data_IF_457980683048
#
_entry.id   IF_457980683048
#
_cell.length_a   1.000
_cell.length_b   1.000
_cell.length_c   1.000
_cell.angle_alpha   90.00
_cell.angle_beta   90.00
_cell.angle_gamma   90.00
#
_symmetry.space_group_name_H-M   'P 1'
#
loop_
_entity.id
_entity.type
_entity.pdbx_description
1 polymer ?
#
# COMPACT_ATOMS: atom_id res chain seq x y z
N UNK A 1 7.16 -30.37 -21.92
CA UNK A 1 5.69 -29.17 -21.99
C UNK A 1 4.86 -30.21 -21.43
N UNK A 2 4.34 -30.36 -20.88
CA UNK A 2 2.96 -31.00 -20.25
C UNK A 2 1.71 -29.85 -19.97
N UNK A 3 0.32 -30.56 -20.79
CA UNK A 3 -0.79 -29.21 -20.69
C UNK A 3 -1.48 -29.44 -19.50
N UNK A 4 -1.42 -28.56 -18.40
CA UNK A 4 -2.41 -28.63 -17.39
C UNK A 4 -3.67 -27.93 -17.26
N UNK A 5 -4.74 -28.61 -17.05
CA UNK A 5 -6.18 -27.79 -16.53
C UNK A 5 -5.87 -27.69 -15.16
N UNK A 6 -6.81 -26.05 -14.77
CA UNK A 6 -7.28 -25.81 -13.56
C UNK A 6 -8.31 -24.93 -14.08
N UNK A 7 -9.13 -24.50 -12.56
CA UNK A 7 -10.01 -24.27 -12.17
C UNK A 7 -9.62 -23.09 -11.15
N UNK A 8 -9.98 -21.60 -11.98
CA UNK A 8 -9.44 -20.82 -11.01
C UNK A 8 -10.64 -19.59 -9.85
N UNK A 9 -10.15 -19.46 -9.12
CA UNK A 9 -10.62 -18.83 -7.95
C UNK A 9 -10.29 -17.32 -7.73
N UNK A 10 -11.08 -16.39 -8.20
CA UNK A 10 -11.13 -14.92 -8.49
C UNK A 10 -10.61 -14.66 -6.88
N UNK A 11 -9.81 -13.55 -6.45
CA UNK A 11 -9.82 -12.77 -5.16
C UNK A 11 -11.27 -12.76 -4.37
N UNK A 12 -11.73 -12.75 -4.83
CA UNK A 12 -13.30 -12.40 -4.52
C UNK A 12 -14.24 -13.86 -3.49
N UNK A 13 -13.20 -14.80 -4.01
CA UNK A 13 -13.62 -16.60 -3.95
C UNK A 13 -14.91 -16.63 -4.99
N UNK A 14 -15.00 -16.34 -6.04
CA UNK A 14 -15.55 -16.19 -6.72
C UNK A 14 -14.96 -17.64 -7.93
N UNK A 15 -15.64 -18.98 -8.24
CA UNK A 15 -14.99 -19.48 -9.40
C UNK A 15 -15.51 -18.79 -10.80
N UNK A 16 -14.13 -18.39 -11.37
CA UNK A 16 -14.60 -18.61 -12.90
C UNK A 16 -14.95 -20.18 -13.46
N UNK A 17 -16.47 -19.50 -14.26
CA UNK A 17 -17.68 -20.34 -14.56
C UNK A 17 -16.81 -21.76 -15.55
N UNK A 18 -15.59 -21.85 -16.32
CA UNK A 18 -14.80 -22.30 -16.94
C UNK A 18 -13.01 -22.66 -16.84
N UNK A 19 -13.18 -24.23 -16.56
CA UNK A 19 -11.76 -24.77 -15.94
C UNK A 19 -11.05 -24.09 -17.98
N UNK A 20 -9.45 -23.98 -17.43
CA UNK A 20 -8.71 -23.02 -18.34
C UNK A 20 -7.34 -24.21 -18.55
N UNK A 21 -6.38 -24.36 -19.33
CA UNK A 21 -5.25 -24.90 -19.15
C UNK A 21 -4.16 -24.06 -19.48
N UNK A 22 -2.96 -24.36 -19.04
CA UNK A 22 -1.42 -23.75 -19.10
C UNK A 22 -0.60 -24.85 -19.73
N UNK A 23 0.67 -24.71 -20.07
CA UNK A 23 1.68 -25.38 -20.54
C UNK A 23 2.88 -25.01 -19.62
N UNK A 24 3.20 -26.27 -19.14
CA UNK A 24 4.31 -26.15 -17.75
C UNK A 24 5.52 -27.43 -18.50
N UNK A 25 6.67 -26.07 -18.65
CA UNK A 25 8.41 -27.12 -18.62
C UNK A 25 8.35 -28.03 -17.19
N UNK A 26 8.19 -27.63 -16.29
CA UNK A 26 8.22 -28.59 -15.33
C UNK A 26 7.05 -28.82 -14.51
N UNK A 27 6.85 -30.15 -14.12
CA UNK A 27 5.37 -30.28 -13.58
C UNK A 27 5.50 -30.16 -11.79
N UNK A 28 5.63 -29.27 -11.65
CA UNK A 28 5.55 -28.97 -9.90
C UNK A 28 4.29 -27.82 -9.88
N UNK A 29 4.14 -27.58 -8.89
CA UNK A 29 3.67 -26.11 -8.18
C UNK A 29 4.32 -24.78 -8.39
N UNK A 30 5.45 -24.69 -8.44
CA UNK A 30 5.98 -23.19 -8.61
C UNK A 30 6.24 -23.22 -10.30
N UNK A 31 6.61 -23.60 -11.14
CA UNK A 31 6.16 -23.95 -12.64
C UNK A 31 4.79 -23.40 -13.56
N UNK A 32 3.63 -23.98 -12.34
CA UNK A 32 2.17 -24.02 -12.76
C UNK A 32 1.79 -22.65 -12.36
N UNK A 33 2.18 -21.56 -11.62
CA UNK A 33 1.57 -20.16 -10.70
C UNK A 33 2.47 -20.00 -11.81
N UNK A 34 3.70 -20.22 -11.90
CA UNK A 34 4.27 -18.98 -13.33
C UNK A 34 3.74 -18.98 -14.15
N UNK A 35 3.40 -20.28 -14.99
CA UNK A 35 2.77 -19.82 -16.23
C UNK A 35 1.18 -19.61 -16.40
N UNK A 36 0.82 -19.71 -14.92
CA UNK A 36 -0.86 -19.32 -14.51
C UNK A 36 -0.41 -17.28 -14.52
N UNK A 37 0.16 -16.83 -14.02
CA UNK A 37 0.80 -15.48 -13.70
C UNK A 37 0.94 -15.04 -15.32
N UNK A 38 1.83 -15.97 -16.00
CA UNK A 38 2.16 -15.00 -17.15
C UNK A 38 0.57 -15.02 -18.13
N UNK A 39 -0.43 -16.32 -18.25
CA UNK A 39 -1.30 -16.26 -18.65
C UNK A 39 -2.39 -14.81 -18.49
N UNK A 40 -2.54 -15.01 -17.32
CA UNK A 40 -3.39 -13.54 -16.64
C UNK A 40 -3.14 -12.18 -16.54
N UNK A 41 -1.46 -12.23 -16.51
CA UNK A 41 -0.64 -11.09 -16.33
C UNK A 41 -1.56 -9.77 -16.39
N UNK A 42 -2.68 -9.34 -17.62
CA UNK A 42 -2.96 -8.28 -17.91
C UNK A 42 -4.68 -7.89 -16.98
N UNK A 43 -4.46 -9.47 -16.54
CA UNK A 43 -6.35 -9.41 -16.19
C UNK A 43 -6.49 -9.77 -14.91
N UNK A 44 -7.16 -10.50 -14.39
CA UNK A 44 -7.83 -11.15 -12.90
C UNK A 44 -6.27 -11.53 -11.77
N UNK A 45 -5.28 -11.55 -12.54
CA UNK A 45 -4.22 -11.41 -11.65
C UNK A 45 -2.89 -10.40 -11.96
N UNK A 46 -3.34 -8.92 -12.42
CA UNK A 46 -2.84 -8.34 -12.49
C UNK A 46 -2.35 -7.56 -10.71
N UNK A 47 -0.71 -7.48 -10.62
CA UNK A 47 -0.29 -7.33 -9.68
C UNK A 47 -0.14 -8.42 -8.63
N UNK A 48 -0.72 -9.45 -8.85
CA UNK A 48 -0.42 -10.78 -7.72
C UNK A 48 0.89 -11.79 -8.30
N UNK A 49 2.10 -11.67 -7.26
CA UNK A 49 3.17 -12.37 -7.60
C UNK A 49 2.47 -13.99 -7.68
N UNK A 50 3.44 -14.91 -8.54
CA UNK A 50 2.74 -16.23 -8.53
C UNK A 50 3.42 -17.06 -7.18
N UNK A 51 3.77 -16.79 -6.42
CA UNK A 51 4.23 -17.21 -5.03
C UNK A 51 2.96 -16.99 -4.40
N UNK A 52 2.40 -16.09 -4.53
CA UNK A 52 1.04 -15.96 -3.46
C UNK A 52 -0.19 -16.59 -3.94
N UNK A 53 -0.08 -17.22 -5.23
CA UNK A 53 -1.42 -18.27 -5.91
C UNK A 53 -1.28 -19.77 -4.75
N UNK A 54 -2.65 -20.22 -4.07
CA UNK A 54 -2.39 -21.09 -3.68
C UNK A 54 -3.16 -22.46 -4.62
N UNK A 55 -2.29 -23.27 -4.65
CA UNK A 55 -2.72 -24.33 -5.56
C UNK A 55 -3.61 -26.12 -4.32
N UNK A 56 -4.65 -26.14 -4.87
CA UNK A 56 -4.90 -27.56 -4.36
C UNK A 56 -5.01 -28.31 -5.55
N UNK A 57 -5.15 -30.01 -4.84
CA UNK A 57 -5.07 -31.31 -5.92
C UNK A 57 -6.20 -30.95 -6.61
N UNK A 58 -7.52 -30.97 -6.40
CA UNK A 58 -8.99 -31.00 -6.79
C UNK A 58 -9.71 -30.32 -5.56
N UNK A 59 -11.39 -30.07 -6.03
CA UNK A 59 -12.32 -29.47 -5.04
C UNK A 59 -11.87 -30.20 -3.45
N UNK A 60 -11.97 -31.18 -3.42
CA UNK A 60 -11.66 -31.81 -2.06
C UNK A 60 -10.71 -31.13 -1.32
N UNK A 61 -9.38 -31.65 -1.29
CA UNK A 61 -8.64 -30.60 -1.02
C UNK A 61 -8.94 -29.03 -0.80
N UNK A 62 -9.46 -28.49 -1.74
CA UNK A 62 -10.17 -27.26 -1.77
C UNK A 62 -11.01 -26.74 -0.22
N UNK A 63 -11.79 -27.81 -0.44
CA UNK A 63 -12.90 -27.73 0.77
C UNK A 63 -12.19 -27.95 2.02
N UNK A 64 -10.97 -28.60 2.28
CA UNK A 64 -10.53 -29.15 3.39
C UNK A 64 -9.00 -27.83 3.75
N UNK A 65 -8.65 -27.00 3.00
CA UNK A 65 -7.91 -26.01 3.11
C UNK A 65 -6.57 -27.14 3.01
N UNK A 66 -6.47 -27.97 1.86
CA UNK A 66 -5.19 -28.70 2.03
C UNK A 66 -4.09 -28.49 0.86
N UNK A 67 -3.78 -27.08 1.03
CA UNK A 67 -2.96 -26.23 0.01
C UNK A 67 -1.63 -27.11 -0.13
N UNK A 68 -1.25 -27.75 -2.06
CA UNK A 68 0.26 -28.22 -2.43
C UNK A 68 1.26 -27.28 -1.92
N UNK A 69 1.96 -27.82 -1.72
CA UNK A 69 3.40 -26.52 -1.41
C UNK A 69 4.54 -26.96 -3.02
N UNK A 70 4.97 -25.27 -3.21
CA UNK A 70 5.69 -24.99 -4.06
C UNK A 70 6.32 -26.34 -4.64
N UNK A 71 7.07 -26.86 -4.47
CA UNK A 71 7.78 -27.91 -4.98
C UNK A 71 7.39 -29.34 -4.64
N UNK A 72 5.93 -29.40 -5.02
CA UNK A 72 5.08 -30.77 -4.78
C UNK A 72 4.95 -31.18 -6.33
N UNK A 73 4.96 -32.25 -6.94
CA UNK A 73 5.04 -32.96 -8.24
C UNK A 73 3.41 -32.48 -8.63
N UNK A 74 3.10 -32.41 -9.29
CA UNK A 74 1.43 -32.89 -9.92
C UNK A 74 1.18 -33.36 -11.30
N UNK A 75 2.23 -33.99 -11.93
CA UNK A 75 2.49 -35.20 -12.78
C UNK A 75 1.01 -36.14 -13.21
N UNK A 76 0.19 -36.18 -11.67
CA UNK A 76 -1.08 -37.08 -11.72
C UNK A 76 -2.16 -36.33 -11.46
N UNK A 77 -2.04 -34.67 -11.72
CA UNK A 77 -2.95 -33.90 -11.70
C UNK A 77 -3.36 -32.65 -12.89
N UNK A 78 -4.78 -32.78 -13.01
CA UNK A 78 -5.59 -31.70 -13.78
C UNK A 78 -4.95 -32.36 -15.32
N UNK A 79 -4.94 -33.24 -16.02
CA UNK A 79 -4.98 -34.12 -16.90
C UNK A 79 -5.95 -33.84 -17.67
N UNK A 80 -7.17 -33.70 -17.70
CA UNK A 80 -8.45 -33.38 -17.86
C UNK A 80 -9.18 -32.13 -17.30
N UNK A 81 -10.27 -31.45 -18.11
CA UNK A 81 -11.19 -30.81 -17.48
C UNK A 81 -11.83 -30.66 -16.06
N UNK A 82 -12.38 -32.48 -15.92
CA UNK A 82 -13.01 -32.62 -14.82
C UNK A 82 -12.11 -32.73 -13.58
N UNK A 83 -10.86 -33.00 -13.73
CA UNK A 83 -9.34 -33.25 -12.80
C UNK A 83 -8.61 -31.92 -12.43
N UNK A 84 -9.57 -30.99 -12.91
CA UNK A 84 -8.73 -29.66 -12.97
C UNK A 84 -8.29 -29.89 -12.05
N UNK A 85 -7.17 -28.61 -11.34
CA UNK A 85 -5.86 -28.23 -10.18
C UNK A 85 -7.34 -27.01 -9.74
N UNK A 86 -7.63 -26.55 -8.45
CA UNK A 86 -8.32 -25.58 -8.03
C UNK A 86 -6.91 -24.31 -7.76
N UNK A 87 -6.88 -23.25 -8.24
CA UNK A 87 -6.12 -22.09 -8.34
C UNK A 87 -6.66 -20.90 -7.51
N UNK A 88 -6.48 -20.85 -6.58
CA UNK A 88 -6.82 -19.64 -5.93
C UNK A 88 -6.04 -18.63 -5.65
N UNK A 89 -6.23 -17.24 -6.19
CA UNK A 89 -6.00 -16.46 -6.17
C UNK A 89 -5.75 -16.13 -4.61
N UNK A 90 -4.91 -15.15 -4.18
CA UNK A 90 -4.84 -14.39 -2.65
C UNK A 90 -6.47 -13.66 -2.31
N UNK A 91 -7.10 -14.60 -1.86
CA UNK A 91 -7.95 -13.64 -1.18
C UNK A 91 -7.79 -12.02 -0.75
N UNK A 92 -8.19 -11.55 -1.58
CA UNK A 92 -8.09 -9.80 -0.89
C UNK A 92 -9.42 -10.21 0.46
N UNK A 93 -8.88 -10.32 1.30
CA UNK A 93 -9.70 -10.23 2.68
C UNK A 93 -10.63 -9.73 2.57
N UNK A 94 -11.48 -10.58 2.64
CA UNK A 94 -13.16 -10.33 2.16
C UNK A 94 -13.56 -8.60 2.89
N UNK A 95 -13.43 -7.71 2.01
CA UNK A 95 -13.67 -6.15 2.63
C UNK A 95 -14.82 -6.38 3.02
N UNK A 96 -14.73 -6.24 4.49
CA UNK A 96 -16.05 -6.03 5.14
C UNK A 96 -16.60 -4.61 4.41
N UNK A 97 -17.31 -4.52 3.97
CA UNK A 97 -18.14 -3.44 2.71
C UNK A 97 -18.51 -2.08 3.32
N UNK A 98 -18.26 -2.50 4.90
CA UNK A 98 -18.48 -1.17 5.85
C UNK A 98 -17.00 -0.09 5.74
N UNK A 99 -16.05 -0.90 5.67
CA UNK A 99 -14.76 -0.07 5.88
C UNK A 99 -13.95 0.05 4.38
N UNK A 100 -13.56 0.98 3.99
CA UNK A 100 -12.90 1.33 2.69
C UNK A 100 -11.09 0.93 3.44
N UNK A 101 -10.78 1.11 4.50
CA UNK A 101 -9.32 0.53 4.65
C UNK A 101 -10.02 -0.09 5.60
N UNK A 102 -9.35 -1.17 5.95
CA UNK A 102 -9.28 -2.51 6.66
C UNK A 102 -9.29 -1.76 8.65
N UNK A 103 -9.86 -2.30 9.75
CA UNK A 103 -9.67 -1.38 10.86
C UNK A 103 -8.06 -2.17 11.52
N UNK A 104 -7.38 -3.16 10.69
CA UNK A 104 -6.60 -3.71 11.23
C UNK A 104 -5.18 -2.96 10.86
N UNK A 105 -5.91 -2.24 8.97
CA UNK A 105 -4.76 -1.61 8.69
C UNK A 105 -4.79 0.17 9.54
N UNK A 106 -6.06 0.75 9.45
CA UNK A 106 -6.06 1.74 10.11
C UNK A 106 -5.69 1.79 11.57
N UNK A 107 -4.98 0.82 12.40
CA UNK A 107 -4.54 0.39 13.62
C UNK A 107 -3.39 0.90 13.57
N UNK A 108 -2.77 0.07 11.89
CA UNK A 108 -1.58 0.25 11.78
C UNK A 108 -0.48 1.86 11.21
N UNK A 109 -1.34 2.26 10.84
CA UNK A 109 -1.24 3.75 10.24
C UNK A 109 -1.33 4.75 11.19
N UNK A 110 -2.17 4.16 12.29
CA UNK A 110 -2.60 5.17 13.30
C UNK A 110 -0.83 5.02 14.62
N UNK A 111 -0.77 3.83 14.65
CA UNK A 111 0.78 3.93 15.71
C UNK A 111 1.74 4.80 14.68
N UNK A 112 1.85 4.93 13.52
CA UNK A 112 2.88 4.89 12.40
C UNK A 112 3.03 6.34 12.35
N UNK A 113 1.30 7.06 12.63
CA UNK A 113 1.26 8.04 12.31
C UNK A 113 1.61 9.04 13.32
N UNK A 114 2.47 10.70 13.82
CA UNK A 114 2.74 11.72 14.01
C UNK A 114 2.41 13.03 14.09
N UNK A 115 2.10 13.96 15.10
CA UNK A 115 2.05 15.28 14.74
C UNK A 115 3.29 15.56 14.94
N UNK A 116 3.93 16.97 14.07
CA UNK A 116 5.10 17.65 14.77
C UNK A 116 4.75 18.71 15.53
N UNK A 117 5.42 18.83 16.79
CA UNK A 117 5.50 19.62 17.27
C UNK A 117 5.88 20.83 17.19
N UNK A 118 5.32 22.15 17.57
CA UNK A 118 5.94 23.45 17.47
C UNK A 118 6.90 24.14 18.72
N UNK A 119 7.68 24.63 18.45
CA UNK A 119 8.75 25.20 19.02
C UNK A 119 8.51 25.57 20.14
N UNK A 120 7.13 25.87 20.46
CA UNK A 120 6.97 26.69 21.64
C UNK A 120 5.61 26.01 22.44
N UNK A 121 5.76 24.82 22.80
CA UNK A 121 5.18 23.72 22.58
C UNK A 121 3.39 23.77 22.94
N UNK A 122 3.03 24.92 22.13
CA UNK A 122 1.68 24.79 21.27
C UNK A 122 1.75 23.41 20.32
N UNK A 123 0.25 22.58 20.50
CA UNK A 123 0.23 21.84 20.04
C UNK A 123 -0.55 21.62 18.51
N UNK A 124 -0.29 23.34 18.02
CA UNK A 124 -0.98 23.47 16.86
C UNK A 124 0.46 23.44 15.49
N UNK A 125 1.22 22.79 16.05
CA UNK A 125 1.92 21.97 14.70
C UNK A 125 1.31 21.78 14.06
N UNK A 126 0.95 22.11 12.81
CA UNK A 126 0.24 22.15 11.03
C UNK A 126 0.76 20.58 10.06
N UNK A 127 1.90 19.76 10.89
CA UNK A 127 2.37 18.80 10.02
C UNK A 127 2.84 17.63 10.73
N UNK A 128 2.47 17.03 9.64
CA UNK A 128 2.37 15.25 9.90
C UNK A 128 3.71 14.63 9.57
N UNK A 129 4.15 13.25 10.42
CA UNK A 129 5.58 12.59 10.26
C UNK A 129 5.18 11.29 10.48
N UNK A 130 5.30 10.18 9.15
CA UNK A 130 4.76 9.29 9.60
C UNK A 130 5.84 8.14 9.56
N UNK A 131 6.09 6.89 10.33
CA UNK A 131 6.83 5.64 10.11
C UNK A 131 7.12 5.18 9.02
N UNK A 132 7.84 5.08 8.19
CA UNK A 132 8.05 3.81 6.83
C UNK A 132 9.05 2.78 6.88
N UNK A 133 10.36 2.92 8.76
CA UNK A 133 10.78 1.62 8.49
C UNK A 133 10.64 1.71 10.26
N UNK A 134 11.01 0.79 10.87
CA UNK A 134 11.23 0.94 12.62
C UNK A 134 12.00 2.21 12.73
N UNK A 135 13.17 2.86 12.23
CA UNK A 135 13.55 4.34 12.88
C UNK A 135 13.25 5.15 11.99
N UNK A 136 12.90 5.44 10.60
CA UNK A 136 12.50 6.43 9.60
C UNK A 136 11.27 6.94 9.60
N UNK A 137 11.29 8.57 9.73
CA UNK A 137 9.70 8.85 9.32
C UNK A 137 10.05 10.07 8.39
N UNK A 138 8.44 10.20 7.74
CA UNK A 138 8.90 11.20 5.88
C UNK A 138 7.69 12.28 6.68
N UNK A 139 8.22 13.26 6.22
CA UNK A 139 7.45 14.60 6.69
C UNK A 139 7.61 15.22 5.39
N UNK A 140 6.41 16.37 5.11
CA UNK A 140 6.37 17.43 4.28
C UNK A 140 7.95 18.51 4.53
N UNK A 141 8.71 18.91 3.68
CA UNK A 141 9.58 19.95 4.39
C UNK A 141 9.23 21.38 4.91
N UNK A 142 8.39 21.90 4.28
CA UNK A 142 7.56 22.84 4.56
C UNK A 142 7.08 23.13 6.19
N UNK A 143 7.25 21.30 6.21
CA UNK A 143 6.55 21.69 8.24
C UNK A 143 7.69 22.19 9.17
N UNK A 144 8.87 22.65 8.25
CA UNK A 144 10.06 22.18 9.14
C UNK A 144 10.22 23.90 9.06
N UNK A 145 10.78 24.79 10.19
CA UNK A 145 11.07 25.70 9.98
C UNK A 145 12.66 26.04 9.58
N UNK A 146 13.09 27.48 9.07
CA UNK A 146 14.20 27.51 8.57
C UNK A 146 15.40 26.86 9.22
N UNK A 147 14.82 26.86 10.62
CA UNK A 147 15.90 26.83 12.04
C UNK A 147 16.52 25.14 11.92
N UNK A 148 15.65 24.61 11.32
CA UNK A 148 15.41 23.00 11.47
C UNK A 148 16.34 22.63 10.52
N UNK A 149 17.40 22.19 10.57
CA UNK A 149 18.63 21.79 9.29
C UNK A 149 18.91 20.49 9.70
N UNK A 150 19.62 20.00 8.41
CA UNK A 150 20.32 18.29 9.31
C UNK A 150 21.13 18.36 10.38
N UNK A 151 20.37 17.62 11.58
CA UNK A 151 21.57 17.17 12.64
C UNK A 151 20.38 18.10 13.81
N UNK A 152 19.63 18.86 13.29
CA UNK A 152 18.61 19.36 14.31
C UNK A 152 17.69 18.19 14.59
N UNK A 153 17.03 18.33 16.06
CA UNK A 153 15.67 17.71 16.95
C UNK A 153 15.07 17.89 16.88
N UNK A 154 13.94 17.03 16.49
CA UNK A 154 12.16 17.98 16.44
C UNK A 154 11.62 16.19 17.09
N UNK A 155 10.41 17.46 18.01
CA UNK A 155 9.81 16.23 18.43
C UNK A 155 8.54 16.09 17.77
N UNK A 156 8.33 14.93 17.80
CA UNK A 156 6.93 14.41 16.97
C UNK A 156 6.12 13.91 18.78
N UNK A 157 4.60 14.11 18.49
CA UNK A 157 3.98 13.74 19.45
C UNK A 157 2.62 13.35 18.78
N UNK A 158 1.99 11.60 19.19
CA UNK A 158 0.43 11.03 19.13
C UNK A 158 0.21 10.58 20.38
N UNK A 159 -0.59 10.90 20.58
CA UNK A 159 -1.73 10.83 21.87
C UNK A 159 -1.05 11.23 23.61
N UNK A 160 -0.27 10.31 24.24
CA UNK A 160 0.40 10.53 25.49
C UNK A 160 2.01 10.45 25.36
N UNK A 161 2.47 10.33 23.73
CA UNK A 161 3.82 9.55 23.89
C UNK A 161 4.28 11.09 23.03
N UNK A 162 5.49 11.16 23.26
CA UNK A 162 6.48 12.28 22.63
C UNK A 162 7.86 11.46 22.05
N UNK A 163 8.26 11.52 21.27
CA UNK A 163 9.39 10.82 20.12
C UNK A 163 10.24 12.19 19.72
N UNK A 164 11.51 12.54 20.58
CA UNK A 164 12.09 12.78 19.72
C UNK A 164 13.29 12.26 18.45
N UNK A 165 12.83 12.96 17.47
CA UNK A 165 14.11 12.45 16.13
C UNK A 165 14.85 13.44 15.63
N UNK A 166 15.78 13.01 15.08
CA UNK A 166 17.08 13.62 14.25
C UNK A 166 16.53 13.89 13.04
N UNK A 167 16.91 15.32 12.20
CA UNK A 167 16.33 15.56 10.61
C UNK A 167 17.68 14.95 10.17
N UNK A 168 17.97 13.89 9.25
CA UNK A 168 18.78 13.40 8.60
C UNK A 168 18.72 13.84 7.09
N UNK A 169 17.29 14.33 6.52
CA UNK A 169 17.67 14.54 4.94
C UNK A 169 16.66 15.68 5.18
N UNK A 170 16.90 16.84 4.10
CA UNK A 170 15.93 17.29 3.31
C UNK A 170 16.08 17.51 1.98
N UNK A 171 15.31 17.64 1.23
CA UNK A 171 15.12 18.41 -0.09
C UNK A 171 13.49 19.21 -0.41
N UNK A 172 14.12 20.16 -0.56
CA UNK A 172 13.46 21.44 -0.89
C UNK A 172 12.76 21.47 -2.20
N UNK A 173 13.39 20.72 -3.15
CA UNK A 173 12.55 21.00 -4.40
C UNK A 173 11.44 19.61 -4.27
N UNK A 174 11.66 18.75 -3.93
CA UNK A 174 10.55 17.47 -3.70
C UNK A 174 9.83 17.97 -2.07
N UNK A 175 10.06 18.62 -1.68
CA UNK A 175 8.97 19.05 -0.42
C UNK A 175 9.20 18.10 0.64
N UNK A 176 10.15 17.30 1.01
CA UNK A 176 10.11 16.63 2.22
C UNK A 176 11.41 16.33 3.15
N UNK A 177 11.15 15.50 4.21
CA UNK A 177 12.38 15.39 4.80
C UNK A 177 12.29 14.30 6.24
N UNK A 178 13.40 13.59 6.01
CA UNK A 178 13.54 11.88 6.73
C UNK A 178 13.90 12.79 8.26
N UNK A 179 13.12 11.80 8.79
CA UNK A 179 13.34 11.78 10.36
C UNK A 179 13.73 10.81 10.82
N UNK A 180 14.93 10.72 12.03
CA UNK A 180 15.36 9.79 12.54
C UNK A 180 15.06 9.15 13.97
N UNK A 181 14.68 8.55 14.08
CA UNK A 181 14.37 8.03 15.66
C UNK A 181 15.38 7.08 16.33
N UNK A 182 15.85 7.84 17.62
CA UNK A 182 17.18 6.62 18.24
C UNK A 182 16.11 5.27 18.48
N UNK A 183 15.19 4.72 18.50
CA UNK A 183 14.13 3.75 18.89
C UNK A 183 13.65 2.68 17.95
N UNK A 184 13.39 1.97 18.14
CA UNK A 184 12.36 1.34 16.88
C UNK A 184 10.68 1.76 17.38
N UNK A 185 10.13 2.07 16.15
CA UNK A 185 8.93 2.07 15.97
C UNK A 185 7.59 1.41 15.16
N UNK A 186 6.40 1.08 15.19
CA UNK A 186 5.72 1.11 14.62
C UNK A 186 5.60 1.86 13.08
N UNK A 187 5.46 1.17 11.69
CA UNK A 187 5.53 1.79 10.67
C UNK A 187 4.79 1.00 9.62
N UNK A 188 4.24 2.07 8.52
CA UNK A 188 3.87 1.58 7.09
C UNK A 188 4.75 1.07 6.11
N UNK A 189 5.13 0.00 6.05
CA UNK A 189 5.89 -0.25 4.60
C UNK A 189 5.53 0.52 3.49
N UNK A 190 6.58 1.19 2.89
CA UNK A 190 6.74 1.96 1.75
C UNK A 190 5.82 0.85 0.59
N UNK A 191 5.06 0.93 -0.68
CA UNK A 191 4.40 0.33 -1.24
C UNK A 191 6.05 -0.03 -2.29
N UNK A 192 6.06 -1.31 -2.48
CA UNK A 192 7.15 -1.36 -3.52
C UNK A 192 6.56 -2.43 -4.57
N UNK A 193 5.83 -1.35 -5.24
CA UNK A 193 6.60 -1.72 -6.66
C UNK A 193 7.22 -1.40 -7.58
N UNK A 194 7.91 -2.07 -8.39
CA UNK A 194 9.06 -1.84 -9.15
C UNK A 194 8.65 -1.23 -10.20
N UNK A 195 6.88 -0.84 -10.73
CA UNK A 195 6.54 -0.90 -11.98
C UNK A 195 5.60 0.58 -11.74
N UNK A 196 5.67 2.01 -12.29
CA UNK A 196 5.25 3.33 -11.96
C UNK A 196 3.93 2.96 -12.52
N UNK A 197 3.64 2.15 -13.63
CA UNK A 197 2.70 1.75 -14.77
C UNK A 197 1.54 0.83 -14.09
N UNK A 198 1.96 0.45 -12.63
CA UNK A 198 1.28 0.14 -12.15
C UNK A 198 0.27 0.96 -11.06
N UNK A 199 0.28 1.66 -10.36
CA UNK A 199 0.11 3.17 -9.80
C UNK A 199 -1.49 3.69 -10.94
N UNK A 200 -1.35 3.90 -12.45
CA UNK A 200 -2.09 3.89 -12.86
C UNK A 200 -3.48 3.55 -13.42
N UNK A 201 -4.13 3.86 -12.66
CA UNK A 201 -5.80 3.02 -13.20
C UNK A 201 -5.53 2.46 -11.21
N UNK A 202 -5.08 2.47 -10.44
CA UNK A 202 -5.43 1.99 -8.98
C UNK A 202 -6.14 2.95 -8.24
N UNK A 203 -7.56 2.90 -8.28
CA UNK A 203 -8.22 3.70 -8.11
C UNK A 203 -8.73 4.11 -6.37
N UNK A 204 -8.09 3.28 -5.56
CA UNK A 204 -8.11 2.97 -3.86
C UNK A 204 -6.96 3.59 -3.33
N UNK A 205 -7.30 5.05 -3.18
CA UNK A 205 -6.06 5.40 -1.95
C UNK A 205 -7.16 6.22 -0.96
N UNK A 206 -6.35 5.96 0.29
CA UNK A 206 -6.65 7.03 1.59
C UNK A 206 -5.94 7.72 1.97
N UNK A 207 -6.37 9.35 2.00
CA UNK A 207 -5.55 10.20 3.04
C UNK A 207 -5.61 9.87 4.46
N UNK A 208 -5.25 9.46 5.07
CA UNK A 208 -4.79 9.03 6.47
C UNK A 208 -4.13 10.52 7.28
N UNK A 209 -5.21 10.94 8.19
CA UNK A 209 -5.14 12.59 9.27
C UNK A 209 -5.67 12.61 10.43
N UNK A 210 -4.33 13.08 11.60
CA UNK A 210 -5.38 13.39 12.95
C UNK A 210 -6.65 14.28 12.84
N UNK A 211 -7.40 14.37 13.74
CA UNK A 211 -8.65 15.07 14.29
C UNK A 211 -8.66 15.99 15.38
N UNK A 212 -8.47 16.77 15.77
CA UNK A 212 -8.40 17.24 16.70
C UNK A 212 -9.39 16.34 18.33
N UNK A 213 -9.68 15.28 17.80
CA UNK A 213 -10.32 14.10 19.00
C UNK A 213 -9.04 13.57 18.96
N UNK A 214 -7.93 13.54 19.08
CA UNK A 214 -7.17 12.38 19.47
C UNK A 214 -7.41 11.28 18.42
N UNK A 215 -7.97 11.11 17.34
CA UNK A 215 -8.31 10.03 16.16
C UNK A 215 -7.56 10.26 15.16
N UNK A 216 -7.34 9.14 14.29
CA UNK A 216 -7.25 9.62 12.62
C UNK A 216 -8.48 9.04 12.22
N UNK A 217 -8.28 10.29 10.85
CA UNK A 217 -9.40 9.83 10.19
C UNK A 217 -8.71 9.61 8.33
N UNK A 218 -9.73 8.88 7.84
CA UNK A 218 -9.24 8.26 6.49
C UNK A 218 -10.47 8.86 5.63
N UNK A 219 -9.87 9.55 4.34
CA UNK A 219 -10.56 10.20 3.74
C UNK A 219 -10.24 9.66 2.16
N UNK A 220 -11.02 8.81 1.90
CA UNK A 220 -11.32 8.14 0.56
C UNK A 220 -10.89 9.12 -0.98
N UNK A 221 -9.98 9.25 -1.87
CA UNK A 221 -9.78 9.43 -3.12
C UNK A 221 -10.89 9.50 -3.49
N UNK A 222 -11.55 10.29 -4.19
CA UNK A 222 -12.75 10.40 -5.53
C UNK A 222 -11.99 10.39 -6.49
N UNK A 223 -10.50 11.06 -7.05
CA UNK A 223 -9.85 10.97 -8.33
C UNK A 223 -8.24 11.09 -8.11
N UNK A 224 -7.46 10.25 -8.82
CA UNK A 224 -6.10 10.55 -8.73
C UNK A 224 -5.76 10.63 -10.77
N UNK A 225 -4.80 11.13 -10.62
CA UNK A 225 -3.55 11.09 -11.86
C UNK A 225 -2.26 11.75 -11.63
N UNK A 226 -1.26 11.09 -12.75
CA UNK A 226 -0.03 11.47 -12.60
C UNK A 226 0.39 12.54 -13.48
N UNK A 227 0.69 13.50 -12.93
CA UNK A 227 1.01 14.98 -13.49
C UNK A 227 2.03 14.75 -15.01
N UNK A 228 1.80 14.94 -15.86
CA UNK A 228 2.74 14.46 -17.43
C UNK A 228 3.97 15.28 -17.21
N UNK A 229 4.19 16.22 -16.33
CA UNK A 229 5.40 17.41 -16.14
C UNK A 229 6.16 16.99 -15.35
N UNK A 230 5.86 16.60 -13.93
CA UNK A 230 6.47 16.61 -12.66
C UNK A 230 6.12 15.24 -12.45
N UNK A 231 6.66 14.61 -11.17
CA UNK A 231 7.00 13.52 -10.78
C UNK A 231 5.74 13.58 -9.56
N UNK A 232 4.98 14.04 -9.36
CA UNK A 232 3.64 13.78 -8.60
C UNK A 232 2.60 13.16 -8.93
N UNK A 233 1.98 12.71 -7.74
CA UNK A 233 0.35 12.06 -8.06
C UNK A 233 -0.59 13.50 -7.64
N UNK A 234 -1.40 13.83 -8.28
CA UNK A 234 -2.77 14.83 -8.32
C UNK A 234 -3.79 14.14 -7.65
N UNK A 235 -4.36 14.06 -6.68
CA UNK A 235 -5.44 13.41 -5.86
C UNK A 235 -6.21 14.22 -5.92
N UNK A 236 -7.67 14.14 -5.37
CA UNK A 236 -8.53 14.75 -4.98
C UNK A 236 -9.29 14.10 -3.72
N UNK A 237 -9.17 14.64 -2.69
CA UNK A 237 -10.27 14.21 -1.33
C UNK A 237 -10.73 15.19 -0.15
N UNK A 238 -11.60 14.81 0.29
CA UNK A 238 -11.65 15.52 1.60
C UNK A 238 -10.53 15.72 2.57
N UNK A 239 -9.91 16.86 2.63
CA UNK A 239 -9.26 17.09 4.14
C UNK A 239 -9.55 18.65 4.76
N UNK A 240 -8.50 18.94 5.23
CA UNK A 240 -8.79 19.95 6.19
C UNK A 240 -7.19 20.85 6.60
N UNK A 241 -7.09 21.85 6.44
CA UNK A 241 -5.54 22.79 6.58
C UNK A 241 -5.13 21.85 7.91
N UNK A 242 -3.41 21.25 7.30
CA UNK A 242 -2.77 20.88 8.74
C UNK A 242 -2.81 19.55 8.15
N UNK A 243 -3.35 19.01 7.06
CA UNK A 243 -2.71 17.56 6.65
C UNK A 243 -1.63 17.17 6.31
N UNK A 244 -0.69 18.54 6.25
CA UNK A 244 0.67 18.22 5.44
C UNK A 244 1.89 17.36 5.89
N UNK A 245 2.19 16.56 4.96
CA UNK A 245 2.71 15.44 5.56
C UNK A 245 1.77 13.61 5.79
N UNK A 246 0.80 14.42 5.99
CA UNK A 246 -0.27 13.02 6.06
C UNK A 246 0.04 11.99 5.02
N UNK A 247 -0.03 10.45 5.65
CA UNK A 247 -0.32 9.46 4.95
C UNK A 247 -1.19 9.33 3.74
N UNK A 248 -0.43 9.09 2.62
CA UNK A 248 -1.50 8.77 1.23
C UNK A 248 -1.38 6.90 1.00
N UNK A 249 -2.03 6.25 1.59
CA UNK A 249 -2.45 5.15 1.49
C UNK A 249 -3.24 4.41 0.38
N UNK A 250 -2.35 2.90 -0.06
CA UNK A 250 -3.24 2.45 -0.79
C UNK A 250 -4.01 1.45 -0.37
N UNK A 251 -5.43 1.07 -0.65
CA UNK A 251 -6.68 0.69 0.45
C UNK A 251 -6.02 -0.78 1.14
N UNK A 252 -5.03 -1.61 0.79
CA UNK A 252 -4.48 -2.37 1.31
C UNK A 252 -3.06 -2.08 2.89
N UNK A 253 -3.25 -1.21 3.00
CA UNK A 253 -2.80 -0.11 4.01
C UNK A 253 -1.00 0.25 3.94
N UNK A 254 -0.11 -0.10 2.73
CA UNK A 254 1.12 0.59 2.50
C UNK A 254 0.85 2.04 2.17
N UNK A 255 2.19 2.28 2.37
CA UNK A 255 2.13 3.72 2.13
C UNK A 255 2.76 4.32 0.84
N UNK A 256 1.96 5.25 -0.07
CA UNK A 256 2.65 5.41 -1.68
C UNK A 256 3.48 6.92 -1.53
N UNK A 257 2.89 7.96 -0.49
CA UNK A 257 3.03 9.02 -0.69
C UNK A 257 3.06 9.95 0.84
N UNK A 258 3.47 10.87 0.39
CA UNK A 258 3.33 11.85 1.86
C UNK A 258 2.52 13.47 0.98
N UNK A 259 1.50 14.05 1.60
CA UNK A 259 0.86 14.34 1.27
C UNK A 259 1.21 16.38 1.21
N UNK A 260 1.98 16.63 -0.04
CA UNK A 260 2.62 18.04 0.27
C UNK A 260 1.50 18.85 -0.61
N UNK A 261 1.34 20.19 0.62
CA UNK A 261 0.12 21.00 0.17
C UNK A 261 1.11 22.33 -1.20
N UNK A 262 0.76 22.22 -2.30
CA UNK A 262 0.68 23.18 -3.75
C UNK A 262 -0.32 23.81 -3.68
N UNK A 263 -1.15 25.33 -3.03
CA UNK A 263 -1.92 26.41 -3.11
C UNK A 263 -1.33 26.96 -4.82
N UNK A 264 -2.40 26.75 -5.82
CA UNK A 264 -2.18 27.72 -6.81
C UNK A 264 -2.09 28.80 -6.21
N UNK A 265 -1.19 29.94 -6.16
CA UNK A 265 -1.21 31.09 -6.21
C UNK A 265 -1.91 31.95 -7.90
N UNK A 266 -2.76 31.72 -7.67
CA UNK A 266 -3.65 32.87 -8.78
C UNK A 266 -3.06 34.13 -8.00
N UNK A 267 -1.95 34.57 -7.95
CA UNK A 267 -1.71 36.10 -7.81
C UNK A 267 -2.52 37.15 -9.04
N UNK A 268 -3.51 37.26 -8.60
CA UNK A 268 -4.02 38.35 -9.18
C UNK A 268 -3.46 39.56 -8.40
N UNK A 269 -2.30 39.96 -8.85
CA UNK A 269 -1.57 41.15 -8.98
C UNK A 269 -1.99 41.96 -10.03
N UNK A 270 -3.05 42.73 -10.34
CA UNK A 270 -3.32 43.48 -11.39
C UNK A 270 -1.90 44.09 -11.84
N UNK A 271 -1.80 44.36 -13.02
CA UNK A 271 -1.29 44.79 -13.76
C UNK A 271 -2.86 45.07 -14.84
#
# INVERSE_FOLDING_TARGET
>A
MARKWFMFIDKNGKVTASADAVFVDIEDVAALRSAICDRFKTSSLTGIAACDLVVYADQTTYELKQPLQASSQIERFGITMEDALIVQAPLRSKQDSRYFILPQAQEEVEKATFTIMGDDGDQSGFGIAVFFTSTLAVTCNHNLTELHTVGSVVSLAWKEEVVETTIVARNLQLNFAILKSSTSRPFIAPWNSSDSDTLEGLFNFALAFPLSSGKLAFARTTSTCFSPHLPYLIYSCWNYSGASGAALLVADGCLVYCQGYWQRQDKDQGL
#
